data_IF_918926940292
#
_entry.id   IF_918926940292
#
_cell.length_a   1.000
_cell.length_b   1.000
_cell.length_c   1.000
_cell.angle_alpha   90.00
_cell.angle_beta   90.00
_cell.angle_gamma   90.00
#
_symmetry.space_group_name_H-M   'P 1'
#
loop_
_entity.id
_entity.type
_entity.pdbx_description
1 polymer ?
#
# COMPACT_ATOMS: atom_id res chain seq x y z
N UNK A 1 -0.70 55.50 -40.70
CA UNK A 1 1.14 55.05 -40.40
C UNK A 1 0.66 56.54 -39.45
N UNK A 2 0.33 56.03 -38.51
CA UNK A 2 0.37 55.35 -37.09
C UNK A 2 1.17 56.48 -36.02
N UNK A 3 0.64 56.74 -34.89
CA UNK A 3 -0.47 56.14 -34.05
C UNK A 3 -0.82 56.90 -32.89
N UNK A 4 -1.73 56.79 -32.11
CA UNK A 4 -2.03 57.65 -31.09
C UNK A 4 -1.62 57.55 -29.90
N UNK A 5 -0.95 57.48 -29.15
CA UNK A 5 -0.63 57.75 -28.02
C UNK A 5 -1.68 58.05 -26.82
N UNK A 6 -2.65 57.33 -26.30
CA UNK A 6 -3.72 57.61 -25.15
C UNK A 6 -2.76 56.61 -24.20
N UNK A 7 -2.57 57.90 -23.10
CA UNK A 7 -2.36 57.43 -21.56
C UNK A 7 -4.14 56.79 -21.35
N UNK A 8 -4.09 55.88 -20.33
CA UNK A 8 -4.85 55.40 -19.41
C UNK A 8 -4.52 55.19 -18.68
N UNK A 9 -5.19 55.35 -17.61
CA UNK A 9 -4.49 54.97 -15.87
C UNK A 9 -4.82 53.66 -15.68
N UNK A 10 -3.89 53.20 -14.02
CA UNK A 10 -4.01 52.19 -13.45
C UNK A 10 -5.56 51.94 -12.89
N UNK A 11 -6.29 50.97 -13.48
CA UNK A 11 -7.16 50.21 -12.77
C UNK A 11 -7.25 49.22 -12.29
N UNK A 12 -7.44 49.15 -11.14
CA UNK A 12 -7.01 47.68 -10.02
C UNK A 12 -8.21 47.50 -10.72
N UNK A 13 -7.76 46.26 -10.72
CA UNK A 13 -8.20 44.71 -11.28
C UNK A 13 -8.90 44.25 -10.12
N UNK A 14 -10.06 45.01 -9.56
CA UNK A 14 -11.01 44.48 -8.79
C UNK A 14 -11.11 42.86 -9.62
N UNK A 15 -11.10 42.05 -8.63
CA UNK A 15 -11.28 40.49 -8.88
C UNK A 15 -12.32 40.01 -9.08
N UNK A 16 -13.80 40.05 -10.00
CA UNK A 16 -14.67 40.02 -9.33
C UNK A 16 -15.04 38.57 -8.82
N UNK A 17 -15.73 39.42 -7.84
CA UNK A 17 -16.78 39.09 -6.62
C UNK A 17 -17.66 38.14 -6.84
N UNK A 18 -18.07 37.99 -8.49
CA UNK A 18 -19.62 37.78 -8.12
C UNK A 18 -19.60 36.85 -9.21
N UNK A 19 -19.31 35.50 -8.66
CA UNK A 19 -20.02 34.26 -9.12
C UNK A 19 -19.63 33.36 -8.33
N UNK A 20 -19.58 33.01 -6.90
CA UNK A 20 -19.81 31.71 -6.15
C UNK A 20 -20.90 30.73 -6.71
N UNK A 21 -20.97 30.14 -7.36
CA UNK A 21 -22.27 29.21 -7.64
C UNK A 21 -22.82 28.77 -6.91
N UNK A 22 -24.14 29.77 -6.38
CA UNK A 22 -25.34 29.28 -5.65
C UNK A 22 -25.47 27.95 -5.35
N UNK A 23 -25.17 27.13 -4.54
CA UNK A 23 -24.96 25.40 -4.50
C UNK A 23 -27.07 25.23 -3.34
N UNK A 24 -27.82 25.20 -4.23
CA UNK A 24 -28.79 24.73 -3.89
C UNK A 24 -28.97 23.00 -2.85
N UNK A 25 -28.52 23.34 -1.55
CA UNK A 25 -28.77 22.02 -1.18
C UNK A 25 -30.16 21.10 -1.30
N UNK A 26 -29.86 20.05 -1.30
CA UNK A 26 -31.10 18.79 -1.60
C UNK A 26 -31.98 18.44 0.04
N UNK A 27 -31.02 18.70 0.72
CA UNK A 27 -31.05 17.75 2.18
C UNK A 27 -29.60 18.31 2.76
N UNK A 28 -30.38 18.11 4.42
CA UNK A 28 -29.23 18.39 5.36
C UNK A 28 -27.43 17.75 4.94
N UNK A 29 -27.88 16.45 4.47
CA UNK A 29 -26.34 15.37 4.56
C UNK A 29 -25.70 16.24 3.39
N UNK A 30 -25.90 16.96 1.88
CA UNK A 30 -25.48 17.77 1.44
C UNK A 30 -25.46 19.01 1.83
N UNK A 31 -25.82 19.55 2.59
CA UNK A 31 -25.50 20.68 3.31
C UNK A 31 -24.33 20.56 4.35
N UNK A 32 -24.52 19.26 5.43
CA UNK A 32 -23.65 19.12 6.05
C UNK A 32 -21.95 18.90 5.26
N UNK A 33 -22.17 18.10 4.00
CA UNK A 33 -21.00 17.29 3.28
C UNK A 33 -20.22 19.26 2.62
N UNK A 34 -20.99 19.93 1.92
CA UNK A 34 -20.28 20.76 1.64
C UNK A 34 -19.73 21.49 3.05
N UNK A 35 -20.26 22.23 3.71
CA UNK A 35 -19.75 22.39 5.09
C UNK A 35 -18.51 21.97 5.48
N UNK A 36 -18.43 20.65 5.78
CA UNK A 36 -17.11 19.90 6.21
C UNK A 36 -16.52 19.76 5.19
N UNK A 37 -16.65 20.03 4.21
CA UNK A 37 -15.45 20.18 2.62
C UNK A 37 -14.82 21.45 2.40
N UNK A 38 -15.46 22.25 2.87
CA UNK A 38 -15.18 23.97 2.79
C UNK A 38 -14.05 23.85 3.60
N UNK A 39 -14.83 23.63 5.24
CA UNK A 39 -13.90 23.84 6.51
C UNK A 39 -12.57 22.98 5.88
N UNK A 40 -12.44 21.85 5.88
CA UNK A 40 -11.13 21.36 5.64
C UNK A 40 -10.66 21.62 4.32
N UNK A 41 -10.97 22.50 3.53
CA UNK A 41 -10.24 22.74 2.22
C UNK A 41 -9.76 24.42 2.20
N UNK A 42 -10.31 24.97 3.23
CA UNK A 42 -9.52 26.56 3.50
C UNK A 42 -8.25 25.98 4.39
N UNK A 43 -8.15 24.96 4.98
CA UNK A 43 -6.71 24.87 5.40
C UNK A 43 -6.63 23.07 5.77
N UNK A 44 -6.35 22.38 4.19
CA UNK A 44 -6.07 20.90 4.48
C UNK A 44 -4.71 20.41 4.68
N UNK A 45 -5.01 20.53 5.84
CA UNK A 45 -3.49 19.67 6.89
C UNK A 45 -4.33 18.59 7.65
N UNK A 46 -3.62 17.55 6.89
CA UNK A 46 -3.91 16.13 7.89
C UNK A 46 -3.45 16.56 9.32
N UNK A 47 -3.90 16.18 10.44
CA UNK A 47 -3.25 15.98 11.79
C UNK A 47 -2.43 14.53 11.32
N UNK A 48 -0.94 14.85 12.51
CA UNK A 48 -0.70 13.23 12.77
C UNK A 48 -1.18 12.04 12.90
N UNK A 49 -0.66 11.04 11.90
CA UNK A 49 -1.25 9.80 12.22
C UNK A 49 -3.11 9.54 12.41
N UNK A 50 -3.65 10.93 11.32
CA UNK A 50 -5.03 10.65 11.08
C UNK A 50 -5.62 9.32 10.34
N UNK A 51 -4.23 9.55 9.14
CA UNK A 51 -4.87 8.22 8.38
C UNK A 51 -4.45 6.65 8.99
N UNK A 52 -3.47 6.72 9.87
CA UNK A 52 -3.23 5.18 10.76
C UNK A 52 -4.52 4.99 11.23
N UNK A 53 -5.21 5.86 11.48
CA UNK A 53 -6.59 5.83 12.62
C UNK A 53 -7.41 4.80 11.79
N UNK A 54 -7.68 5.10 10.55
CA UNK A 54 -8.87 4.03 9.83
C UNK A 54 -8.01 3.39 8.97
N UNK A 55 -6.34 2.88 9.63
CA UNK A 55 -6.31 1.50 8.83
C UNK A 55 -5.60 0.56 10.06
N UNK A 56 -5.43 1.03 11.25
CA UNK A 56 -5.43 0.13 12.33
C UNK A 56 -6.33 -0.39 12.96
N UNK A 57 -7.88 -0.14 12.11
CA UNK A 57 -9.18 -0.89 12.74
C UNK A 57 -9.25 -2.41 13.52
N UNK A 58 -8.59 -2.97 13.12
CA UNK A 58 -8.23 -4.61 13.40
C UNK A 58 -7.30 -4.32 14.89
N UNK A 59 -7.61 -4.30 15.95
CA UNK A 59 -6.68 -3.69 16.89
C UNK A 59 -7.69 -2.64 18.06
N UNK A 60 -7.58 -3.13 19.49
CA UNK A 60 -7.42 -2.97 20.34
C UNK A 60 -7.64 -1.37 20.41
N UNK A 61 -6.62 -0.79 19.66
CA UNK A 61 -5.62 0.62 19.37
C UNK A 61 -6.65 1.69 19.04
N UNK A 62 -8.24 1.38 18.73
CA UNK A 62 -8.93 2.83 18.64
C UNK A 62 -9.28 3.11 19.41
N UNK A 63 -9.24 2.93 20.71
CA UNK A 63 -9.74 3.89 21.77
C UNK A 63 -8.55 4.86 22.04
N UNK A 64 -7.11 4.57 22.36
CA UNK A 64 -6.08 5.29 22.24
C UNK A 64 -5.86 6.36 21.73
N UNK A 65 -5.78 6.62 20.51
CA UNK A 65 -6.15 7.56 19.52
C UNK A 65 -6.61 8.50 19.71
N UNK A 66 -7.63 8.60 20.20
CA UNK A 66 -8.89 9.51 20.34
C UNK A 66 -8.46 10.26 21.44
N UNK A 67 -7.39 10.49 22.35
CA UNK A 67 -7.14 10.94 23.36
C UNK A 67 -6.23 12.17 22.66
N UNK A 68 -5.79 12.05 21.45
CA UNK A 68 -4.43 13.07 21.26
C UNK A 68 -4.69 14.44 20.22
N UNK A 69 -4.23 15.47 20.72
CA UNK A 69 -4.74 16.48 20.24
C UNK A 69 -5.90 16.88 18.90
N UNK A 70 -7.21 17.51 19.82
CA UNK A 70 -8.41 17.98 18.87
C UNK A 70 -8.05 19.30 18.58
N UNK A 71 -7.27 19.04 17.33
CA UNK A 71 -7.07 20.10 16.09
C UNK A 71 -8.27 20.23 15.65
N UNK A 72 -9.03 21.29 15.29
CA UNK A 72 -10.14 21.64 14.91
C UNK A 72 -10.35 20.76 13.27
N UNK A 73 -9.26 20.50 12.33
CA UNK A 73 -9.10 19.96 11.29
C UNK A 73 -9.46 17.93 11.46
N UNK A 74 -8.90 17.86 12.30
CA UNK A 74 -9.15 16.30 12.97
C UNK A 74 -10.65 15.99 12.64
N UNK A 75 -11.56 16.57 13.91
CA UNK A 75 -12.57 16.40 14.10
C UNK A 75 -13.94 16.58 12.90
N UNK A 76 -13.01 17.66 11.77
CA UNK A 76 -13.50 18.21 10.51
C UNK A 76 -13.95 16.67 9.40
N UNK A 77 -12.35 16.19 9.22
CA UNK A 77 -12.16 15.27 9.03
C UNK A 77 -12.78 13.80 9.07
N UNK A 78 -12.62 13.60 10.30
CA UNK A 78 -13.48 12.37 11.26
C UNK A 78 -15.40 12.36 10.73
N UNK A 79 -15.76 13.67 10.15
CA UNK A 79 -17.12 13.53 10.28
C UNK A 79 -16.79 13.50 8.77
N UNK A 80 -16.05 13.68 7.84
CA UNK A 80 -15.87 14.24 6.53
C UNK A 80 -15.83 12.62 5.85
N UNK A 81 -14.86 12.24 6.23
CA UNK A 81 -14.29 10.50 6.07
C UNK A 81 -15.93 9.67 5.67
N UNK A 82 -16.80 9.28 6.69
CA UNK A 82 -17.71 8.65 6.57
C UNK A 82 -18.58 9.23 4.75
N UNK A 83 -18.93 9.95 5.46
CA UNK A 83 -19.54 10.90 3.98
C UNK A 83 -19.06 10.60 2.43
N UNK A 84 -17.94 10.92 2.94
CA UNK A 84 -16.75 10.73 0.97
C UNK A 84 -17.25 9.09 0.96
N UNK A 85 -16.73 8.05 1.54
CA UNK A 85 -16.62 6.69 2.15
C UNK A 85 -17.81 6.64 1.46
N UNK A 86 -19.28 6.76 1.94
CA UNK A 86 -20.80 6.30 1.37
C UNK A 86 -21.08 7.11 -0.31
N UNK A 87 -20.34 8.52 -0.27
CA UNK A 87 -20.76 8.83 -1.80
C UNK A 87 -20.08 8.05 -2.84
N UNK A 88 -18.92 7.44 -3.25
CA UNK A 88 -18.31 7.01 -3.60
C UNK A 88 -18.66 5.40 -4.05
N UNK A 89 -18.48 4.89 -2.65
CA UNK A 89 -19.08 3.62 -3.14
C UNK A 89 -20.30 3.22 -3.58
N UNK A 90 -21.37 4.12 -3.27
CA UNK A 90 -22.71 3.84 -3.24
C UNK A 90 -22.86 3.36 -5.24
N UNK A 91 -23.83 2.56 -5.48
CA UNK A 91 -23.84 2.29 -6.71
C UNK A 91 -24.85 3.49 -7.65
N UNK A 92 -25.07 4.57 -7.24
CA UNK A 92 -25.70 5.58 -7.80
C UNK A 92 -25.15 7.13 -6.98
N UNK A 93 -23.72 6.91 -6.63
CA UNK A 93 -23.22 8.20 -6.33
C UNK A 93 -24.65 9.46 -6.27
N UNK A 94 -24.45 10.03 -5.49
CA UNK A 94 -25.06 10.97 -5.29
C UNK A 94 -25.02 12.64 -5.81
N UNK A 95 -25.37 12.83 -7.02
CA UNK A 95 -25.28 13.79 -8.79
C UNK A 95 -24.82 15.27 -7.43
N UNK A 96 -25.88 15.49 -6.47
CA UNK A 96 -25.61 16.66 -5.89
C UNK A 96 -24.56 16.74 -4.82
N UNK A 97 -23.66 15.74 -4.51
CA UNK A 97 -22.45 15.53 -3.39
C UNK A 97 -21.87 15.56 -4.79
N UNK A 98 -21.70 15.15 -5.43
CA UNK A 98 -20.20 14.61 -6.93
C UNK A 98 -20.49 16.75 -7.53
N UNK A 99 -21.66 17.17 -7.44
CA UNK A 99 -21.21 18.21 -8.10
C UNK A 99 -20.84 19.57 -7.18
N UNK A 100 -21.13 19.46 -5.91
CA UNK A 100 -20.72 20.35 -4.78
C UNK A 100 -19.08 20.07 -4.46
N UNK A 101 -18.79 18.40 -4.47
CA UNK A 101 -17.16 18.06 -4.47
C UNK A 101 -16.56 19.04 -5.33
N UNK A 102 -17.15 18.57 -6.77
CA UNK A 102 -16.91 19.24 -8.20
C UNK A 102 -16.35 20.95 -8.06
N UNK A 103 -17.42 21.85 -7.37
CA UNK A 103 -17.37 23.04 -7.44
C UNK A 103 -16.11 23.20 -6.59
N UNK A 104 -16.57 22.73 -5.03
CA UNK A 104 -15.11 23.30 -4.24
C UNK A 104 -13.43 22.62 -4.32
N UNK A 105 -13.55 21.31 -5.21
CA UNK A 105 -12.08 21.19 -5.72
C UNK A 105 -11.98 22.32 -6.32
N UNK A 106 -12.56 23.09 -7.92
CA UNK A 106 -12.53 24.03 -8.54
C UNK A 106 -12.37 25.39 -7.55
N UNK A 107 -12.62 25.58 -6.89
CA UNK A 107 -12.76 26.88 -6.14
C UNK A 107 -11.61 27.02 -5.52
N UNK A 108 -11.24 25.67 -4.58
CA UNK A 108 -9.43 25.86 -4.12
C UNK A 108 -8.64 25.17 -4.71
N UNK A 109 -8.56 25.10 -6.15
CA UNK A 109 -7.52 24.64 -6.92
C UNK A 109 -7.21 23.24 -7.22
N UNK A 110 -7.87 22.85 -7.23
CA UNK A 110 -7.95 20.96 -6.62
C UNK A 110 -8.83 20.08 -8.09
N UNK A 111 -9.42 20.83 -8.76
CA UNK A 111 -10.11 20.29 -10.03
C UNK A 111 -9.13 19.02 -10.93
N UNK A 112 -8.24 19.23 -11.03
CA UNK A 112 -7.06 18.64 -11.53
C UNK A 112 -6.06 18.03 -10.81
N UNK A 113 -6.31 17.82 -9.88
CA UNK A 113 -5.11 16.66 -8.87
C UNK A 113 -6.16 15.90 -7.70
N UNK A 114 -7.39 16.51 -7.40
CA UNK A 114 -8.57 15.57 -6.31
C UNK A 114 -9.08 14.90 -7.34
N UNK A 115 -8.62 13.27 -6.32
CA UNK A 115 -9.81 12.39 -7.43
C UNK A 115 -11.30 12.77 -7.34
N UNK A 116 -11.95 12.32 -8.13
CA UNK A 116 -13.55 12.23 -8.13
C UNK A 116 -13.68 10.85 -7.73
N UNK A 117 -15.53 11.41 -8.51
CA UNK A 117 -16.58 10.00 -7.37
C UNK A 117 -16.16 8.62 -8.65
N UNK A 118 -15.72 9.31 -10.22
CA UNK A 118 -15.43 8.11 -10.96
C UNK A 118 -14.01 7.69 -10.71
N UNK A 119 -12.78 8.10 -10.42
CA UNK A 119 -11.59 7.92 -9.40
C UNK A 119 -11.54 6.86 -8.29
N UNK A 120 -12.63 7.17 -7.91
CA UNK A 120 -12.61 6.61 -6.52
C UNK A 120 -13.43 5.04 -7.12
N UNK A 121 -14.54 5.59 -7.91
CA UNK A 121 -15.23 3.93 -7.96
C UNK A 121 -14.26 2.88 -8.55
N UNK A 122 -13.45 3.93 -9.74
CA UNK A 122 -12.28 2.83 -10.95
C UNK A 122 -11.74 2.14 -9.91
N UNK A 123 -11.18 2.83 -8.99
CA UNK A 123 -10.02 2.16 -7.90
C UNK A 123 -10.78 1.17 -7.25
N UNK A 124 -11.85 1.42 -6.59
CA UNK A 124 -12.60 0.49 -5.68
C UNK A 124 -13.16 -0.41 -6.40
N UNK A 125 -13.52 -0.65 -7.45
CA UNK A 125 -14.23 -1.86 -8.24
C UNK A 125 -12.99 -2.03 -9.51
N UNK A 126 -12.66 -2.03 -9.81
CA UNK A 126 -11.45 -2.12 -10.96
C UNK A 126 -12.03 -3.18 -12.11
N UNK A 127 -12.06 -2.98 -13.12
CA UNK A 127 -12.46 -3.92 -14.30
C UNK A 127 -14.06 -4.60 -14.07
N UNK A 128 -14.29 -4.13 -13.43
CA UNK A 128 -15.99 -4.33 -13.12
C UNK A 128 -16.93 -3.40 -13.96
N UNK A 129 -17.83 -4.16 -15.24
CA UNK A 129 -18.75 -3.47 -15.59
C UNK A 129 -20.20 -3.59 -14.95
N UNK A 130 -20.33 -4.21 -13.45
CA UNK A 130 -21.17 -4.16 -12.79
C UNK A 130 -20.54 -4.40 -11.36
N UNK A 131 -21.38 -2.98 -11.03
CA UNK A 131 -21.38 -2.88 -9.14
C UNK A 131 -21.37 -4.43 -8.52
N UNK A 132 -20.29 -5.00 -7.99
CA UNK A 132 -20.53 -6.05 -7.06
C UNK A 132 -20.89 -5.43 -5.32
N UNK A 133 -20.77 -4.45 -4.89
CA UNK A 133 -21.04 -4.05 -3.67
C UNK A 133 -19.84 -4.09 -2.93
N UNK A 134 -19.23 -4.54 -3.53
CA UNK A 134 -17.14 -5.14 -2.43
C UNK A 134 -16.24 -4.32 -2.78
N UNK A 135 -15.82 -3.25 -2.43
CA UNK A 135 -14.87 -2.28 -2.35
C UNK A 135 -13.25 -3.16 -2.61
N UNK A 136 -12.62 -2.97 -3.14
CA UNK A 136 -11.16 -3.50 -3.21
C UNK A 136 -10.13 -2.92 -1.95
N UNK A 137 -10.49 -2.14 -1.48
CA UNK A 137 -10.14 -1.56 -0.37
C UNK A 137 -10.95 -1.27 0.59
N UNK A 138 -10.48 -0.23 1.93
CA UNK A 138 -11.50 -0.17 3.17
C UNK A 138 -12.07 1.51 2.15
N UNK A 139 -13.09 1.86 2.16
CA UNK A 139 -13.70 3.36 1.61
C UNK A 139 -13.36 4.39 2.90
N UNK A 140 -13.16 3.74 4.26
CA UNK A 140 -12.78 5.13 5.21
C UNK A 140 -11.55 5.03 4.81
N UNK A 141 -10.57 4.52 4.79
CA UNK A 141 -9.11 4.32 4.44
C UNK A 141 -8.78 5.16 3.15
N UNK A 142 -9.56 4.93 2.32
CA UNK A 142 -9.17 5.30 0.64
C UNK A 142 -9.87 6.99 1.10
N UNK A 143 -10.77 7.61 1.63
CA UNK A 143 -11.12 8.94 1.73
C UNK A 143 -10.57 9.76 2.64
N UNK A 144 -9.87 8.88 4.01
CA UNK A 144 -9.06 9.71 4.48
C UNK A 144 -7.48 9.73 3.48
N UNK A 145 -7.12 8.87 3.22
CA UNK A 145 -5.90 9.06 2.05
C UNK A 145 -5.61 9.77 1.30
N UNK A 146 -7.22 9.80 0.64
CA UNK A 146 -7.07 11.11 -0.62
C UNK A 146 -7.73 12.42 -0.03
N UNK A 147 -8.42 12.67 0.77
CA UNK A 147 -7.94 13.79 1.59
C UNK A 147 -6.76 14.50 2.27
N UNK A 148 -6.06 13.43 2.58
CA UNK A 148 -4.52 14.07 3.18
C UNK A 148 -3.75 14.41 2.11
N UNK A 149 -4.13 13.80 0.89
CA UNK A 149 -3.13 13.78 -0.21
C UNK A 149 -4.16 14.33 -1.71
N UNK A 150 -4.44 15.36 -1.51
CA UNK A 150 -5.31 15.69 -2.55
C UNK A 150 -4.67 16.36 -3.72
N UNK A 151 -3.38 16.92 -3.79
CA UNK A 151 -2.28 17.09 -4.75
C UNK A 151 -2.66 15.89 -5.64
N UNK A 152 -2.17 14.72 -5.00
CA UNK A 152 -1.56 13.48 -5.81
C UNK A 152 -3.08 12.66 -6.06
N UNK A 153 -3.77 12.79 -5.18
CA UNK A 153 -5.09 11.87 -5.15
C UNK A 153 -5.55 10.93 -6.41
N UNK A 154 -5.95 12.17 -7.20
CA UNK A 154 -6.73 11.31 -8.60
C UNK A 154 -5.62 10.31 -9.35
N UNK A 155 -4.27 10.97 -9.57
CA UNK A 155 -3.10 10.34 -10.22
C UNK A 155 -2.77 9.12 -9.20
N UNK A 156 -2.36 9.16 -8.10
CA UNK A 156 -2.34 8.13 -7.12
C UNK A 156 -3.65 6.82 -7.19
N UNK A 157 -4.94 7.44 -7.44
CA UNK A 157 -5.65 6.23 -7.53
C UNK A 157 -5.79 5.53 -8.78
N UNK A 158 -5.82 6.53 -9.67
CA UNK A 158 -5.77 6.31 -11.51
C UNK A 158 -4.76 4.71 -11.47
N UNK A 159 -3.53 5.08 -10.80
CA UNK A 159 -2.24 4.28 -10.84
C UNK A 159 -2.59 2.86 -10.18
N UNK A 160 -3.50 2.89 -9.52
CA UNK A 160 -3.93 2.09 -8.26
C UNK A 160 -5.44 1.04 -9.33
N UNK A 161 -5.51 1.77 -10.00
CA UNK A 161 -6.76 1.07 -10.89
C UNK A 161 -6.22 0.45 -11.78
N UNK A 162 -5.08 1.10 -12.94
CA UNK A 162 -4.39 0.30 -14.18
C UNK A 162 -3.74 -0.79 -13.30
N UNK A 163 -2.82 -0.41 -12.24
CA UNK A 163 -2.10 -1.71 -11.89
C UNK A 163 -2.77 -2.78 -11.28
N UNK A 164 -3.58 -2.69 -11.21
CA UNK A 164 -5.05 -3.67 -10.31
C UNK A 164 -5.49 -4.40 -11.43
N UNK A 165 -5.64 -3.10 -12.95
CA UNK A 165 -6.24 -4.17 -14.41
C UNK A 165 -5.19 -4.79 -14.49
N UNK A 166 -3.88 -4.29 -14.99
CA UNK A 166 -2.91 -4.60 -15.64
C UNK A 166 -2.22 -5.77 -15.47
N UNK A 167 -1.83 -6.17 -14.07
CA UNK A 167 -1.42 -7.09 -13.19
C UNK A 167 -1.73 -8.33 -12.23
N UNK A 168 -3.13 -8.20 -12.03
CA UNK A 168 -4.13 -8.85 -11.29
C UNK A 168 -4.02 -10.17 -12.18
N UNK A 169 -4.57 -9.90 -13.63
CA UNK A 169 -5.14 -11.34 -14.65
C UNK A 169 -4.09 -12.23 -14.54
N UNK A 170 -4.60 -13.41 -14.90
CA UNK A 170 -3.97 -14.82 -14.85
C UNK A 170 -3.03 -14.75 -16.40
N UNK A 171 -1.97 -14.64 -16.62
CA UNK A 171 -1.86 -14.68 -18.06
C UNK A 171 -2.22 -15.87 -18.94
N UNK A 172 -2.58 -15.65 -20.44
CA UNK A 172 -3.32 -17.00 -20.77
C UNK A 172 -4.29 -17.76 -20.50
N UNK A 173 -4.66 -16.91 -19.68
CA UNK A 173 -6.49 -17.47 -19.11
C UNK A 173 -7.55 -17.14 -20.01
N UNK A 174 -8.69 -17.31 -20.93
CA UNK A 174 -9.40 -16.55 -21.08
C UNK A 174 -10.90 -16.49 -19.77
N UNK A 175 -10.58 -16.93 -18.61
CA UNK A 175 -11.36 -16.61 -17.80
C UNK A 175 -12.20 -15.16 -17.76
N UNK A 176 -12.87 -14.48 -17.83
CA UNK A 176 -13.66 -13.20 -17.88
C UNK A 176 -13.99 -13.35 -16.36
N UNK A 177 -13.65 -12.25 -14.92
CA UNK A 177 -13.23 -12.09 -14.30
C UNK A 177 -14.95 -11.95 -13.37
N UNK A 178 -15.95 -12.63 -13.95
CA UNK A 178 -17.43 -12.65 -13.29
C UNK A 178 -18.10 -13.59 -12.04
N UNK A 179 -16.87 -13.81 -11.11
CA UNK A 179 -17.72 -14.03 -9.98
C UNK A 179 -16.90 -13.60 -8.59
N UNK A 180 -16.98 -13.11 -7.42
CA UNK A 180 -16.20 -12.12 -6.98
C UNK A 180 -16.94 -12.10 -5.39
N UNK A 181 -16.32 -13.22 -4.54
CA UNK A 181 -16.77 -13.30 -3.03
C UNK A 181 -15.62 -13.23 -2.21
N UNK A 182 -15.14 -12.56 -1.18
CA UNK A 182 -14.71 -11.96 0.45
C UNK A 182 -13.98 -10.95 0.84
N UNK A 183 -14.30 -10.61 1.44
CA UNK A 183 -13.49 -9.74 3.15
C UNK A 183 -12.58 -9.15 2.81
N UNK A 184 -13.29 -6.71 2.43
CA UNK A 184 -12.42 -5.99 2.87
C UNK A 184 -11.50 -6.14 3.99
N UNK A 185 -10.19 -5.68 3.77
CA UNK A 185 -9.37 -5.31 5.02
C UNK A 185 -8.98 -3.77 4.69
N UNK A 186 -9.08 -3.48 6.14
CA UNK A 186 -8.86 -1.85 6.29
C UNK A 186 -6.64 -2.00 6.32
N UNK A 187 -6.58 -1.16 5.18
CA UNK A 187 -4.94 -0.77 4.94
C UNK A 187 -4.67 0.81 4.14
N UNK A 188 -3.57 1.21 4.58
CA UNK A 188 -3.50 2.60 4.24
C UNK A 188 -2.75 2.67 2.93
N UNK A 189 -3.22 3.85 1.93
CA UNK A 189 -3.24 3.73 0.53
C UNK A 189 -1.76 5.03 0.64
N UNK A 190 -0.45 5.02 1.53
CA UNK A 190 0.22 6.05 1.28
C UNK A 190 1.38 5.97 -0.24
N UNK A 191 0.68 5.86 -0.97
CA UNK A 191 1.64 6.79 -2.56
C UNK A 191 1.73 5.53 -3.19
N UNK A 192 1.15 4.99 -4.11
CA UNK A 192 1.32 5.26 -5.31
C UNK A 192 1.04 5.95 -6.07
N UNK A 193 1.37 7.43 -6.09
CA UNK A 193 1.86 8.38 -6.82
C UNK A 193 2.97 8.07 -7.26
N UNK A 194 3.59 9.12 -8.12
CA UNK A 194 5.07 9.01 -8.72
C UNK A 194 5.76 9.69 -7.97
N UNK A 195 5.50 10.47 -7.21
CA UNK A 195 6.42 11.52 -6.48
C UNK A 195 6.92 11.00 -5.28
N UNK A 196 8.06 11.62 -5.10
CA UNK A 196 8.21 11.12 -4.01
C UNK A 196 8.43 11.04 -2.16
N UNK A 197 7.51 12.30 -2.17
CA UNK A 197 6.76 12.02 -0.54
C UNK A 197 5.12 12.60 -0.58
N UNK A 198 4.61 11.91 0.38
CA UNK A 198 3.27 12.57 0.64
C UNK A 198 3.60 14.47 0.86
N UNK A 199 2.22 15.23 0.97
CA UNK A 199 1.74 16.52 0.14
C UNK A 199 2.32 17.26 2.11
N UNK A 200 2.72 16.26 3.13
CA UNK A 200 3.18 17.05 4.47
C UNK A 200 4.77 16.68 4.69
N UNK A 201 5.43 15.98 3.54
CA UNK A 201 6.71 15.74 3.09
C UNK A 201 7.26 14.84 3.83
N UNK A 202 6.32 13.67 4.66
CA UNK A 202 6.56 13.20 6.06
C UNK A 202 6.86 11.11 5.24
N UNK A 203 5.76 10.80 4.59
CA UNK A 203 6.25 9.45 4.09
C UNK A 203 6.57 10.00 2.55
N UNK A 204 7.36 8.76 2.79
CA UNK A 204 8.06 7.94 1.28
C UNK A 204 7.06 7.49 0.06
N UNK A 205 6.97 7.93 -1.02
CA UNK A 205 5.74 6.99 -1.74
C UNK A 205 6.31 5.78 -2.21
N UNK A 206 5.15 4.96 -2.30
CA UNK A 206 5.77 3.35 -3.13
C UNK A 206 6.81 3.33 -4.20
N UNK A 207 6.44 4.37 -4.65
CA UNK A 207 7.66 4.53 -5.88
C UNK A 207 8.93 4.48 -6.00
N UNK A 208 8.79 5.82 -4.71
CA UNK A 208 10.19 6.09 -4.84
C UNK A 208 10.99 4.60 -4.05
N UNK A 209 10.22 4.54 -2.78
CA UNK A 209 10.69 2.56 -2.54
C UNK A 209 11.06 2.14 -3.57
N UNK A 210 10.65 1.48 -4.14
CA UNK A 210 10.61 0.47 -5.52
C UNK A 210 11.57 1.04 -6.36
N UNK A 211 11.61 2.46 -6.80
CA UNK A 211 12.59 2.96 -7.14
C UNK A 211 13.78 2.58 -6.80
N UNK A 212 14.07 2.88 -5.72
CA UNK A 212 15.00 2.55 -4.72
C UNK A 212 15.27 1.44 -4.64
N UNK A 213 14.85 0.38 -4.60
CA UNK A 213 15.14 -0.93 -4.22
C UNK A 213 15.85 -1.21 -5.83
N UNK A 214 15.06 -1.20 -7.13
CA UNK A 214 15.46 -1.59 -8.59
C UNK A 214 16.63 -0.99 -9.16
N UNK A 215 17.44 0.62 -8.85
CA UNK A 215 18.43 1.07 -8.67
C UNK A 215 19.48 0.59 -7.35
N UNK A 216 19.22 -0.30 -6.34
CA UNK A 216 20.11 -0.84 -5.82
C UNK A 216 20.54 -0.05 -4.44
N UNK A 217 19.57 1.59 -4.04
CA UNK A 217 19.79 2.08 -2.97
C UNK A 217 19.06 1.74 -1.79
N UNK A 218 18.45 1.00 -1.98
CA UNK A 218 18.02 -0.03 -0.98
C UNK A 218 17.74 -1.46 -0.84
N UNK A 219 18.64 -2.32 -0.03
CA UNK A 219 19.64 -3.70 -0.06
C UNK A 219 18.42 -5.11 0.44
N UNK A 220 18.09 -5.88 -0.37
CA UNK A 220 17.66 -6.99 0.12
C UNK A 220 18.28 -7.57 1.38
N UNK A 221 17.84 -7.50 2.60
CA UNK A 221 18.35 -7.89 3.64
C UNK A 221 17.84 -9.44 3.85
N UNK A 222 16.71 -9.75 3.95
CA UNK A 222 16.39 -11.08 4.66
C UNK A 222 14.67 -11.43 3.72
N UNK A 223 14.28 -12.33 3.75
CA UNK A 223 13.35 -13.18 3.58
C UNK A 223 12.31 -13.96 4.95
N UNK A 224 11.14 -14.41 4.86
CA UNK A 224 11.28 -15.38 5.31
C UNK A 224 9.35 -15.61 5.46
N UNK A 225 9.03 -17.18 5.22
CA UNK A 225 7.59 -17.33 5.50
C UNK A 225 7.02 -16.78 6.94
N UNK A 226 5.81 -17.05 6.78
CA UNK A 226 5.16 -16.36 7.58
C UNK A 226 3.82 -17.49 7.64
N UNK A 227 3.20 -18.66 8.59
CA UNK A 227 2.28 -19.05 8.68
C UNK A 227 0.89 -18.25 8.86
N UNK A 228 -0.28 -18.39 8.43
CA UNK A 228 -1.35 -17.81 8.74
C UNK A 228 -2.22 -18.65 9.56
N UNK A 229 -3.53 -18.26 10.18
CA UNK A 229 -4.14 -19.03 11.24
C UNK A 229 -5.32 -20.15 10.43
N UNK A 230 -5.43 -19.88 9.01
CA UNK A 230 -6.06 -20.92 8.58
C UNK A 230 -5.51 -21.85 7.60
N UNK A 231 -4.32 -21.43 7.24
CA UNK A 231 -3.60 -22.50 6.26
C UNK A 231 -4.07 -22.18 4.68
N UNK A 232 -4.88 -20.97 4.54
CA UNK A 232 -5.11 -20.77 3.17
C UNK A 232 -4.57 -20.45 2.32
N UNK A 233 -3.70 -19.68 2.91
CA UNK A 233 -2.58 -18.67 2.12
C UNK A 233 -1.59 -18.75 2.90
N UNK A 234 -0.47 -18.59 2.29
CA UNK A 234 1.37 -18.00 3.24
C UNK A 234 1.73 -16.49 3.16
N UNK A 235 2.51 -16.20 3.60
CA UNK A 235 3.03 -14.68 3.68
C UNK A 235 4.59 -15.13 3.48
N UNK A 236 4.83 -14.77 2.31
CA UNK A 236 6.30 -13.91 2.33
C UNK A 236 6.49 -12.76 2.60
N UNK A 237 7.19 -12.40 3.69
CA UNK A 237 8.11 -10.90 4.19
C UNK A 237 9.01 -11.19 3.46
N UNK A 238 9.48 -9.95 2.97
CA UNK A 238 10.63 -9.43 2.53
C UNK A 238 11.26 -8.27 2.75
N UNK A 239 12.01 -8.19 3.48
CA UNK A 239 12.95 -6.75 4.17
C UNK A 239 13.56 -6.52 3.22
N UNK A 240 13.58 -4.94 3.19
CA UNK A 240 14.84 -4.07 2.18
C UNK A 240 15.56 -3.42 3.59
N UNK A 241 17.07 -3.44 3.51
CA UNK A 241 17.69 -1.92 4.70
C UNK A 241 17.47 -1.47 3.60
N UNK A 242 17.18 0.08 4.54
CA UNK A 242 17.31 1.22 3.82
C UNK A 242 18.96 1.60 3.86
N UNK A 243 19.16 1.95 2.44
CA UNK A 243 20.87 2.40 2.36
C UNK A 243 21.58 1.12 1.89
N UNK A 244 22.96 1.43 1.00
CA UNK A 244 23.85 0.68 0.12
C UNK A 244 24.17 -0.74 0.77
N UNK A 245 24.34 -0.96 2.22
CA UNK A 245 25.17 -1.81 2.95
C UNK A 245 24.24 -2.15 4.08
N UNK A 246 23.86 -3.48 4.16
CA UNK A 246 23.16 -4.28 5.11
C UNK A 246 23.85 -4.02 6.42
N UNK A 247 23.36 -3.32 7.63
CA UNK A 247 23.67 -3.24 9.13
C UNK A 247 24.53 -2.20 9.07
N UNK A 248 25.11 -0.98 7.78
CA UNK A 248 25.73 0.38 8.53
C UNK A 248 24.48 1.19 8.58
N UNK A 249 24.90 1.88 9.13
CA UNK A 249 23.67 3.45 9.42
C UNK A 249 23.91 4.06 8.01
N UNK A 250 22.85 4.16 7.63
CA UNK A 250 22.68 5.14 6.09
C UNK A 250 22.47 6.58 6.56
N UNK A 251 22.90 7.25 5.48
CA UNK A 251 23.45 8.92 5.82
C UNK A 251 21.71 9.28 5.97
N UNK A 252 22.01 10.78 6.74
CA UNK A 252 20.39 11.24 6.85
C UNK A 252 19.66 11.91 5.69
N UNK A 253 20.43 11.68 4.17
CA UNK A 253 19.81 12.16 3.13
C UNK A 253 18.69 10.82 2.77
N UNK A 254 19.64 9.83 2.73
CA UNK A 254 18.88 8.16 2.58
C UNK A 254 17.97 8.07 3.43
N UNK A 255 18.10 7.96 4.55
CA UNK A 255 17.09 8.47 5.61
C UNK A 255 15.76 9.05 5.14
N UNK A 256 16.16 10.49 4.98
CA UNK A 256 15.11 11.17 4.40
C UNK A 256 14.47 11.12 3.11
N UNK A 257 14.93 10.22 2.53
CA UNK A 257 14.53 9.81 1.30
C UNK A 257 13.61 8.53 1.55
N UNK A 258 13.66 7.95 2.37
CA UNK A 258 13.14 6.17 2.35
C UNK A 258 12.89 6.21 3.43
N UNK A 259 12.84 7.29 4.59
CA UNK A 259 11.97 6.26 5.87
C UNK A 259 11.02 7.42 6.28
N UNK A 260 9.98 7.16 7.38
CA UNK A 260 9.07 8.07 7.42
C UNK A 260 9.61 9.07 8.39
N UNK A 261 9.65 10.32 8.14
CA UNK A 261 10.16 11.74 8.71
C UNK A 261 9.65 11.93 10.12
N UNK A 262 8.36 11.24 10.36
CA UNK A 262 7.56 11.58 11.47
C UNK A 262 7.77 10.52 13.00
N UNK A 263 8.77 9.55 12.30
CA UNK A 263 9.50 8.98 13.05
C UNK A 263 11.29 9.51 13.14
N UNK A 264 11.26 10.47 14.30
CA UNK A 264 12.09 11.28 14.49
C UNK A 264 12.86 10.46 15.85
N UNK A 265 12.60 9.68 16.76
CA UNK A 265 13.40 9.40 18.02
C UNK A 265 13.89 7.64 17.42
N UNK A 266 13.42 6.70 16.90
CA UNK A 266 14.38 5.64 16.04
C UNK A 266 13.51 5.69 14.39
N UNK A 267 14.62 5.94 13.75
CA UNK A 267 14.04 6.17 12.12
C UNK A 267 13.93 4.76 11.87
N UNK A 268 13.17 5.07 10.61
CA UNK A 268 13.27 3.57 10.15
C UNK A 268 14.54 2.94 9.50
N UNK A 269 15.08 1.51 9.26
CA UNK A 269 15.80 1.09 8.60
C UNK A 269 15.46 0.11 7.71
N UNK A 270 14.24 -0.66 7.98
CA UNK A 270 13.84 -0.93 6.78
C UNK A 270 12.77 -1.02 6.05
N UNK A 271 12.47 -1.40 5.45
CA UNK A 271 11.35 -1.49 4.38
C UNK A 271 10.87 -2.73 3.74
N UNK A 272 9.38 -3.36 4.82
CA UNK A 272 9.11 -4.37 4.89
C UNK A 272 7.75 -4.91 3.84
N UNK A 273 7.86 -5.92 2.85
CA UNK A 273 6.63 -6.24 2.16
C UNK A 273 6.28 -7.58 2.59
N UNK A 274 4.73 -7.82 2.73
CA UNK A 274 4.72 -8.79 3.07
C UNK A 274 3.29 -9.30 1.64
N UNK A 275 4.01 -10.57 0.91
CA UNK A 275 3.48 -11.19 0.07
C UNK A 275 2.18 -12.23 0.09
N UNK A 276 0.95 -11.74 0.01
CA UNK A 276 -0.23 -13.24 0.62
C UNK A 276 -0.08 -13.98 -0.95
N UNK A 277 0.37 -15.38 -0.75
CA UNK A 277 0.42 -16.26 -1.59
C UNK A 277 -0.52 -17.67 -1.01
N UNK A 278 -2.13 -17.41 -1.96
CA UNK A 278 -3.18 -18.44 -1.31
C UNK A 278 -2.40 -19.46 -2.02
N UNK A 279 -2.96 -20.55 -1.18
CA UNK A 279 -2.93 -21.93 -1.81
C UNK A 279 -3.72 -22.33 -2.36
N UNK A 280 -3.91 -22.99 -3.60
CA UNK A 280 -4.75 -23.16 -4.07
C UNK A 280 -4.47 -23.59 -5.88
N UNK A 281 -5.14 -24.34 -6.76
CA UNK A 281 -5.15 -24.56 -8.48
C UNK A 281 -3.84 -23.58 -8.75
N UNK A 282 -4.28 -21.87 -7.98
CA UNK A 282 -3.20 -20.65 -9.00
C UNK A 282 -2.36 -20.27 -8.30
N UNK A 283 -1.61 -21.49 -7.24
CA UNK A 283 0.10 -20.53 -6.31
C UNK A 283 0.67 -20.57 -7.70
N UNK A 284 0.51 -21.52 -8.38
CA UNK A 284 1.79 -21.48 -9.21
C UNK A 284 1.17 -21.06 -11.05
N UNK A 285 1.85 -20.64 -11.42
CA UNK A 285 1.41 -20.54 -13.13
C UNK A 285 2.12 -21.18 -13.70
N UNK A 286 1.66 -22.05 -14.51
CA UNK A 286 2.30 -22.85 -15.50
C UNK A 286 2.31 -22.55 -17.03
N UNK A 287 3.47 -22.72 -17.78
CA UNK A 287 3.69 -22.24 -18.97
C UNK A 287 4.69 -21.57 -18.75
N UNK A 288 6.01 -21.39 -18.18
CA UNK A 288 7.48 -20.80 -18.10
C UNK A 288 8.51 -21.74 -17.72
N UNK A 289 9.80 -21.32 -17.33
CA UNK A 289 11.02 -22.27 -17.37
C UNK A 289 11.12 -22.29 -15.74
N UNK A 290 10.39 -21.05 -15.43
CA UNK A 290 10.20 -20.92 -13.71
C UNK A 290 8.82 -20.82 -12.93
N UNK A 291 9.09 -21.79 -11.93
CA UNK A 291 7.75 -21.45 -11.30
C UNK A 291 7.14 -20.15 -10.69
N UNK A 292 6.60 -19.33 -11.40
CA UNK A 292 6.21 -17.86 -10.84
C UNK A 292 4.85 -17.80 -9.94
N UNK A 293 4.79 -17.79 -8.49
CA UNK A 293 3.95 -17.54 -7.84
C UNK A 293 2.80 -16.58 -7.99
N UNK A 294 1.69 -17.07 -7.74
CA UNK A 294 1.13 -16.60 -7.58
C UNK A 294 0.82 -15.36 -6.12
N UNK A 295 0.54 -14.48 -6.53
CA UNK A 295 0.55 -13.30 -4.87
C UNK A 295 -0.77 -12.61 -5.40
N UNK A 296 -1.54 -12.81 -4.32
CA UNK A 296 -3.13 -12.18 -4.47
C UNK A 296 -2.75 -10.71 -3.56
N UNK A 297 -1.75 -10.26 -2.87
CA UNK A 297 -1.53 -8.74 -2.67
C UNK A 297 -0.25 -8.89 -1.66
N UNK A 298 0.14 -7.82 -2.09
CA UNK A 298 1.43 -7.53 -1.55
C UNK A 298 1.10 -6.35 -0.43
N UNK A 299 1.85 -5.78 1.15
CA UNK A 299 1.61 -4.90 1.47
C UNK A 299 2.76 -4.41 1.92
N UNK A 300 3.29 -3.14 1.96
CA UNK A 300 4.70 -2.64 2.52
C UNK A 300 4.37 -1.88 3.34
N UNK A 301 5.33 -1.53 4.78
CA UNK A 301 5.68 -0.88 6.18
C UNK A 301 7.38 -0.47 5.92
N UNK A 302 6.89 0.28 7.32
CA UNK A 302 8.40 1.14 7.74
C UNK A 302 8.92 -0.17 8.96
N UNK A 303 10.04 -0.47 9.33
CA UNK A 303 10.26 -0.58 10.44
C UNK A 303 11.51 -0.20 10.99
N UNK A 304 11.26 0.24 12.82
CA UNK A 304 13.05 0.64 13.50
C UNK A 304 13.33 -0.89 13.69
N UNK A 305 13.23 -1.83 13.86
CA UNK A 305 13.02 -2.93 14.18
C UNK A 305 13.16 -4.50 13.67
N UNK A 306 14.25 -5.04 13.24
CA UNK A 306 14.00 -6.31 13.24
C UNK A 306 13.06 -7.54 13.96
N UNK A 307 11.59 -8.09 13.15
CA UNK A 307 10.97 -9.05 14.64
C UNK A 307 11.82 -10.49 14.06
N UNK A 308 12.28 -11.40 15.37
CA UNK A 308 12.70 -12.13 14.83
C UNK A 308 11.99 -13.71 14.97
N UNK A 309 11.73 -14.45 14.24
CA UNK A 309 10.09 -15.25 14.14
C UNK A 309 10.47 -15.95 15.41
N UNK A 310 9.06 -16.76 15.83
CA UNK A 310 9.22 -17.15 17.38
C UNK A 310 9.06 -18.75 16.95
N UNK A 311 10.35 -19.22 17.46
CA UNK A 311 10.32 -20.54 16.99
C UNK A 311 9.05 -21.91 17.40
N UNK A 312 8.89 -22.13 16.19
CA UNK A 312 7.86 -23.22 16.48
C UNK A 312 7.67 -24.29 17.17
N UNK A 313 9.43 -24.58 17.50
CA UNK A 313 9.15 -25.63 18.27
C UNK A 313 9.23 -25.96 19.87
N UNK A 314 8.70 -26.79 20.18
CA UNK A 314 8.01 -27.03 21.66
C UNK A 314 9.35 -26.59 22.61
N UNK A 315 10.15 -25.34 23.23
CA UNK A 315 10.87 -25.46 24.72
C UNK A 315 11.87 -24.83 24.54
N UNK A 316 11.99 -23.60 23.78
CA UNK A 316 12.84 -22.59 23.74
C UNK A 316 12.41 -21.44 23.39
N UNK A 317 12.79 -20.14 24.51
CA UNK A 317 12.07 -18.99 23.90
C UNK A 317 12.83 -17.80 22.62
N UNK A 318 12.64 -18.32 21.65
CA UNK A 318 13.18 -17.07 20.72
C UNK A 318 12.42 -15.87 21.07
N UNK A 319 13.26 -14.70 21.20
CA UNK A 319 13.03 -13.17 21.59
C UNK A 319 11.39 -12.59 21.98
N UNK A 320 11.30 -12.06 22.89
CA UNK A 320 10.41 -11.27 23.57
C UNK A 320 9.68 -10.68 22.23
N UNK A 321 8.08 -11.57 22.30
CA UNK A 321 7.21 -10.78 22.10
C UNK A 321 6.32 -11.14 23.24
N UNK A 322 5.52 -10.01 24.21
CA UNK A 322 4.34 -9.95 25.38
C UNK A 322 3.90 -11.10 25.00
N UNK A 323 3.65 -11.99 26.05
CA UNK A 323 2.48 -12.77 26.08
C UNK A 323 0.89 -12.93 25.81
N UNK A 324 0.57 -13.54 25.25
CA UNK A 324 -1.01 -13.19 24.81
C UNK A 324 -2.08 -12.52 25.82
N UNK A 325 -2.35 -11.53 25.81
CA UNK A 325 -3.25 -10.45 26.80
C UNK A 325 -2.20 -9.39 27.31
N UNK A 326 -1.06 -9.41 26.85
CA UNK A 326 0.07 -8.29 27.55
C UNK A 326 0.82 -7.67 25.80
N UNK A 327 0.47 -6.22 26.35
CA UNK A 327 1.25 -5.12 25.08
C UNK A 327 2.57 -5.51 25.19
N UNK A 328 3.13 -5.35 24.57
CA UNK A 328 4.96 -5.37 24.31
C UNK A 328 5.23 -3.74 25.14
N UNK A 329 5.97 -4.35 26.02
CA UNK A 329 6.93 -2.93 26.93
C UNK A 329 7.54 -2.11 26.14
N UNK A 330 7.36 -2.47 24.84
CA UNK A 330 7.48 -1.03 23.49
C UNK A 330 6.56 -0.55 22.80
N UNK A 331 4.92 -1.26 22.60
CA UNK A 331 3.75 -0.87 22.22
C UNK A 331 3.27 0.14 23.28
N UNK A 332 3.58 -0.02 24.55
CA UNK A 332 3.03 1.07 25.22
C UNK A 332 4.32 1.50 26.20
N UNK A 333 4.86 2.34 25.23
CA UNK A 333 5.84 2.81 26.72
C UNK A 333 5.05 3.60 27.23
N UNK A 334 5.16 3.29 28.52
CA UNK A 334 4.66 3.78 29.96
C UNK A 334 4.76 5.40 30.08
N UNK A 335 3.75 6.22 29.84
CA UNK A 335 3.45 7.56 29.15
C UNK A 335 4.15 8.27 27.80
N UNK A 336 4.14 7.32 27.21
CA UNK A 336 3.89 8.15 25.53
C UNK A 336 5.34 8.64 25.28
N UNK A 337 6.29 8.38 25.84
CA UNK A 337 7.92 9.27 26.09
C UNK A 337 8.65 8.37 25.38
N UNK A 338 8.43 7.03 24.83
CA UNK A 338 9.12 5.99 24.15
C UNK A 338 8.72 5.68 22.55
N UNK A 339 8.77 7.12 22.17
CA UNK A 339 8.74 6.79 20.74
C UNK A 339 8.76 6.09 19.36
N UNK A 340 7.82 5.00 19.72
CA UNK A 340 7.73 3.93 18.49
C UNK A 340 6.23 4.22 17.73
N UNK A 341 6.00 5.46 17.43
CA UNK A 341 4.55 5.85 16.73
C UNK A 341 4.49 4.72 15.55
N UNK A 342 3.38 4.24 15.30
CA UNK A 342 3.45 3.69 14.11
C UNK A 342 4.17 2.23 13.60
N UNK A 343 4.43 1.72 14.77
CA UNK A 343 5.01 0.66 14.21
C UNK A 343 4.72 -0.80 13.64
N UNK A 344 4.78 -0.88 11.98
CA UNK A 344 3.97 -1.86 11.09
C UNK A 344 2.98 -1.25 10.50
N UNK A 345 2.36 0.28 10.41
CA UNK A 345 1.50 0.77 9.41
C UNK A 345 1.72 0.45 7.89
N UNK A 346 0.74 -0.38 7.67
CA UNK A 346 0.73 -1.10 6.38
C UNK A 346 0.03 -0.56 5.27
N UNK A 347 0.77 0.07 4.32
CA UNK A 347 0.61 0.42 2.94
C UNK A 347 -0.16 -0.87 2.00
N UNK A 348 -0.86 -0.83 1.18
CA UNK A 348 -1.40 -1.98 0.25
C UNK A 348 -1.24 -1.70 -1.19
N UNK A 349 -0.07 -1.71 -1.43
CA UNK A 349 0.49 -1.08 -2.98
C UNK A 349 -0.17 -2.14 -4.53
N UNK A 350 -0.79 -3.16 -3.97
CA UNK A 350 -1.74 -3.96 -4.92
C UNK A 350 -2.14 -5.05 -4.31
N UNK A 351 -3.45 -5.51 -5.04
CA UNK A 351 -4.37 -6.00 -4.14
C UNK A 351 -5.63 -6.87 -5.51
N UNK A 352 -4.89 -7.85 -5.69
CA UNK A 352 -5.75 -9.06 -6.27
C UNK A 352 -7.34 -10.02 -6.20
N UNK A 353 -7.22 -9.90 -4.62
CA UNK A 353 -8.41 -10.75 -4.06
C UNK A 353 -9.75 -10.46 -4.20
N UNK A 354 -10.11 -9.41 -5.18
CA UNK A 354 -11.12 -8.82 -5.92
C UNK A 354 -11.66 -9.72 -6.63
N UNK A 355 -10.78 -10.39 -7.54
CA UNK A 355 -11.29 -11.17 -8.74
C UNK A 355 -10.86 -12.84 -8.86
N UNK A 356 -11.58 -13.47 -8.14
CA UNK A 356 -11.65 -15.13 -7.85
C UNK A 356 -10.38 -15.70 -9.27
N UNK A 357 -9.79 -16.46 -8.65
CA UNK A 357 -8.70 -16.45 -9.75
C UNK A 357 -7.35 -15.50 -9.96
N UNK A 358 -7.92 -14.52 -9.81
CA UNK A 358 -6.69 -13.53 -10.10
C UNK A 358 -5.74 -13.21 -9.46
N UNK A 359 -4.19 -13.04 -10.11
CA UNK A 359 -2.89 -13.52 -9.00
C UNK A 359 -2.22 -12.23 -9.78
N UNK A 360 -1.52 -11.79 -8.66
CA UNK A 360 -0.39 -10.94 -9.97
C UNK A 360 0.87 -11.93 -9.59
N UNK A 361 1.69 -12.31 -10.83
CA UNK A 361 2.82 -13.42 -10.57
C UNK A 361 4.28 -12.45 -10.84
N UNK A 362 4.89 -12.31 -10.04
CA UNK A 362 6.08 -11.47 -9.95
C UNK A 362 7.66 -12.40 -10.74
N UNK A 363 7.60 -11.38 -11.83
CA UNK A 363 8.30 -12.43 -12.55
C UNK A 363 8.13 -12.56 -14.06
N UNK A 364 6.89 -12.43 -14.09
CA UNK A 364 6.33 -12.47 -15.18
C UNK A 364 6.33 -10.88 -15.74
N UNK A 365 6.98 -10.47 -17.29
CA UNK A 365 6.65 -9.81 -18.10
C UNK A 365 5.38 -9.09 -18.73
N UNK A 366 4.73 -8.58 -17.42
CA UNK A 366 3.15 -7.52 -18.84
C UNK A 366 3.39 -7.26 -19.35
N UNK A 367 4.82 -6.20 -19.46
CA UNK A 367 4.82 -5.12 -20.25
C UNK A 367 5.70 -6.15 -21.67
N UNK A 368 6.02 -6.90 -21.73
CA UNK A 368 6.00 -7.31 -23.17
C UNK A 368 5.12 -8.71 -24.13
N UNK A 369 4.20 -9.14 -23.02
CA UNK A 369 3.09 -9.61 -23.02
C UNK A 369 1.88 -8.76 -23.98
N UNK A 370 2.78 -7.22 -23.70
CA UNK A 370 1.53 -5.78 -24.24
C UNK A 370 0.23 -5.57 -23.31
N UNK A 371 0.07 -6.21 -22.07
CA UNK A 371 -0.93 -5.71 -21.14
C UNK A 371 -0.81 -4.35 -20.74
N UNK A 372 0.21 -4.10 -20.36
CA UNK A 372 -0.19 -2.90 -19.56
C UNK A 372 -0.26 -1.76 -20.43
N UNK A 373 0.28 -2.10 -22.19
CA UNK A 373 -0.07 -1.06 -23.21
C UNK A 373 -1.36 -1.24 -23.74
N UNK A 374 -1.88 -2.18 -23.00
CA UNK A 374 -3.36 -2.75 -23.86
C UNK A 374 -4.58 -1.74 -22.95
N UNK A 375 -4.43 -1.66 -21.77
CA UNK A 375 -4.97 -0.88 -20.38
C UNK A 375 -5.11 0.30 -20.55
N UNK A 376 -3.32 0.51 -21.33
CA UNK A 376 -3.33 2.43 -21.15
C UNK A 376 -3.95 2.91 -22.32
N UNK A 377 -4.09 2.09 -23.64
CA UNK A 377 -5.08 2.78 -24.36
C UNK A 377 -5.79 3.95 -23.95
N UNK A 378 -5.77 5.28 -24.23
CA UNK A 378 -6.46 6.34 -23.84
C UNK A 378 -6.26 7.30 -22.71
N UNK A 379 -4.70 7.08 -22.57
CA UNK A 379 -3.96 8.14 -21.67
C UNK A 379 -4.19 7.95 -20.23
N UNK A 380 -4.34 6.54 -20.03
CA UNK A 380 -4.27 6.19 -18.38
C UNK A 380 -2.65 6.05 -18.07
N UNK A 381 -2.41 6.47 -16.82
CA UNK A 381 -1.30 6.54 -16.31
C UNK A 381 -0.40 5.06 -16.24
N UNK A 382 0.43 5.06 -16.74
CA UNK A 382 1.44 3.07 -17.02
C UNK A 382 2.65 3.59 -15.94
N UNK A 383 3.12 4.49 -15.59
CA UNK A 383 4.51 4.41 -14.82
C UNK A 383 4.45 3.26 -13.87
N UNK A 384 3.18 3.21 -12.57
CA UNK A 384 3.24 3.05 -11.52
C UNK A 384 3.27 1.27 -11.87
N UNK A 385 2.20 1.18 -13.27
CA UNK A 385 2.23 -0.51 -13.45
C UNK A 385 3.63 -1.10 -13.93
N UNK A 386 4.08 -0.67 -14.64
CA UNK A 386 5.73 -0.49 -15.33
C UNK A 386 6.67 -1.08 -14.41
N UNK A 387 6.67 0.17 -13.22
CA UNK A 387 7.45 -0.10 -11.79
C UNK A 387 7.20 -1.14 -10.93
N UNK A 388 6.22 -1.52 -10.78
CA UNK A 388 5.54 -2.99 -9.98
C UNK A 388 5.61 -3.92 -10.76
N UNK A 389 5.68 -4.08 -11.92
CA UNK A 389 5.77 -4.96 -12.93
C UNK A 389 7.90 -5.19 -13.02
N UNK A 390 8.16 -4.38 -13.31
CA UNK A 390 10.14 -4.22 -12.92
C UNK A 390 10.36 -4.79 -11.23
N UNK A 391 9.81 -4.72 -10.23
CA UNK A 391 9.70 -4.89 -9.32
C UNK A 391 9.57 -6.24 -8.78
N UNK A 392 8.57 -6.77 -9.45
CA UNK A 392 8.06 -8.32 -9.59
C UNK A 392 9.75 -9.27 -10.31
N UNK A 393 10.05 -8.78 -11.75
CA UNK A 393 10.78 -8.93 -12.19
C UNK A 393 12.68 -9.00 -11.39
N UNK A 394 11.98 -8.01 -10.73
CA UNK A 394 13.59 -7.62 -9.87
C UNK A 394 13.69 -8.97 -8.55
N UNK A 395 12.62 -8.80 -7.81
CA UNK A 395 12.52 -10.21 -6.86
C UNK A 395 13.13 -11.79 -7.78
N UNK A 396 12.68 -11.60 -8.75
CA UNK A 396 13.03 -13.45 -9.03
C UNK A 396 14.31 -13.03 -9.64
N UNK A 397 15.07 -11.98 -10.13
CA UNK A 397 16.54 -12.19 -10.47
C UNK A 397 17.28 -11.76 -9.24
N UNK A 398 16.78 -11.27 -8.22
CA UNK A 398 17.51 -11.65 -7.02
C UNK A 398 17.01 -13.00 -5.94
N UNK A 399 16.40 -14.15 -6.82
CA UNK A 399 16.36 -15.24 -6.22
C UNK A 399 15.42 -15.77 -5.13
N UNK A 400 14.27 -14.87 -5.11
CA UNK A 400 13.32 -15.14 -3.94
C UNK A 400 12.40 -15.63 -4.28
N UNK A 401 12.09 -16.23 -5.71
CA UNK A 401 11.14 -17.05 -5.83
C UNK A 401 11.80 -18.20 -6.45
N UNK A 402 13.33 -18.11 -6.65
CA UNK A 402 14.05 -19.87 -6.76
C UNK A 402 13.25 -20.89 -6.22
N UNK A 403 13.34 -22.20 -6.75
CA UNK A 403 13.08 -23.27 -6.38
C UNK A 403 13.55 -23.97 -4.89
N UNK A 404 14.64 -23.80 -4.78
CA UNK A 404 15.10 -23.78 -3.17
C UNK A 404 14.48 -23.26 -1.91
N UNK A 405 13.86 -22.27 -2.73
CA UNK A 405 12.85 -21.08 -1.62
C UNK A 405 11.57 -21.34 -1.24
N UNK A 406 11.55 -22.00 -2.48
CA UNK A 406 9.93 -22.38 -2.58
C UNK A 406 9.78 -23.77 -2.28
N UNK A 407 10.97 -24.59 -1.93
CA UNK A 407 11.34 -25.72 -1.23
C UNK A 407 11.09 -25.75 0.27
N UNK A 408 11.07 -24.71 0.73
CA UNK A 408 10.37 -24.74 1.99
C UNK A 408 9.03 -24.83 2.40
N UNK A 409 8.45 -24.03 1.34
CA UNK A 409 6.99 -24.36 1.69
C UNK A 409 6.29 -25.28 1.06
N UNK A 410 6.79 -25.94 -0.14
CA UNK A 410 6.34 -26.55 -1.37
C UNK A 410 7.91 -27.39 -1.12
N UNK A 411 8.05 -28.70 -0.53
CA UNK A 411 9.40 -29.41 -1.15
C UNK A 411 9.60 -30.06 -2.79
N UNK A 412 8.45 -30.13 -3.25
CA UNK A 412 8.15 -31.30 -4.36
C UNK A 412 8.74 -29.90 -5.48
N UNK A 413 8.39 -28.68 -5.22
CA UNK A 413 9.04 -27.69 -6.08
C UNK A 413 10.66 -27.55 -6.16
N UNK A 414 11.43 -27.98 -5.59
CA UNK A 414 13.20 -28.33 -5.58
C UNK A 414 13.26 -29.57 -5.73
N UNK A 415 12.19 -30.69 -5.97
CA UNK A 415 13.07 -32.10 -5.86
C UNK A 415 12.54 -31.99 -7.70
N UNK A 416 13.77 -32.38 -8.23
CA UNK A 416 13.96 -32.33 -9.78
C UNK A 416 13.75 -33.24 -10.09
N UNK A 417 13.58 -34.49 -9.45
CA UNK A 417 13.44 -35.80 -9.66
C UNK A 417 11.58 -35.96 -9.50
N UNK A 418 10.75 -34.93 -8.64
CA UNK A 418 9.29 -34.64 -9.61
C UNK A 418 9.04 -34.12 -10.79
N UNK A 419 8.28 -35.16 -10.94
CA UNK A 419 7.62 -34.92 -12.44
C UNK A 419 7.04 -33.13 -12.45
N UNK A 420 7.30 -32.35 -11.96
CA UNK A 420 6.51 -31.19 -12.38
C UNK A 420 6.93 -30.61 -13.06
N UNK A 421 6.20 -30.30 -14.09
CA UNK A 421 6.44 -29.37 -15.28
C UNK A 421 5.97 -28.17 -15.04
N UNK A 422 6.93 -27.10 -15.04
CA UNK A 422 6.55 -25.61 -14.79
C UNK A 422 5.59 -25.35 -15.81
N UNK A 423 5.45 -25.83 -16.93
CA UNK A 423 4.55 -26.02 -17.83
C UNK A 423 3.38 -26.51 -17.95
N UNK A 424 3.21 -27.59 -17.33
CA UNK A 424 1.88 -28.35 -17.37
C UNK A 424 0.90 -27.64 -16.58
N UNK A 425 -0.34 -27.70 -17.21
CA UNK A 425 -1.97 -27.30 -17.04
C UNK A 425 -2.08 -27.09 -15.23
N UNK A 426 -1.37 -28.14 -14.61
CA UNK A 426 -1.50 -28.52 -13.14
C UNK A 426 -0.66 -28.62 -11.94
N UNK A 427 -0.10 -27.01 -11.69
CA UNK A 427 0.83 -27.12 -10.53
C UNK A 427 -0.04 -26.50 -9.29
N UNK A 428 -1.14 -27.26 -9.05
CA UNK A 428 -1.86 -27.41 -7.49
C UNK A 428 -1.02 -26.82 -6.37
N UNK A 429 -1.02 -26.16 -6.01
CA UNK A 429 -0.33 -25.42 -5.17
C UNK A 429 -0.90 -25.92 -3.89
N UNK A 430 -2.15 -26.32 -3.47
CA UNK A 430 -2.29 -26.85 -2.54
C UNK A 430 -1.95 -28.76 -2.72
N UNK A 431 -1.83 -29.19 -3.50
CA UNK A 431 -1.71 -30.63 -3.46
C UNK A 431 0.15 -30.79 -3.18
N UNK A 432 0.89 -29.61 -3.63
CA UNK A 432 2.39 -29.68 -3.26
C UNK A 432 2.77 -29.17 -1.91
N UNK A 433 1.61 -28.49 -1.25
CA UNK A 433 1.72 -27.87 0.37
C UNK A 433 2.40 -28.73 1.48
N UNK A 434 3.19 -28.36 1.60
CA UNK A 434 4.17 -29.60 2.64
C UNK A 434 5.01 -28.94 3.41
N UNK A 435 4.35 -28.21 3.92
CA UNK A 435 5.34 -27.28 4.46
C UNK A 435 6.96 -28.13 5.46
N UNK A 436 8.41 -27.66 5.27
CA UNK A 436 9.65 -28.68 5.55
C UNK A 436 9.11 -28.47 7.50
N UNK A 437 9.90 -28.64 8.24
CA UNK A 437 10.17 -28.71 9.45
C UNK A 437 10.92 -27.54 9.37
N UNK A 438 10.22 -26.28 10.45
CA UNK A 438 11.26 -25.09 10.46
C UNK A 438 11.35 -24.12 9.42
N UNK A 439 10.39 -24.42 8.08
CA UNK A 439 10.26 -23.67 7.54
C UNK A 439 9.49 -21.81 7.62
N UNK A 440 9.08 -22.11 8.98
CA UNK A 440 8.63 -20.37 9.33
C UNK A 440 9.55 -20.06 10.45
N UNK A 441 10.26 -20.38 10.72
CA UNK A 441 11.81 -20.25 12.14
C UNK A 441 12.55 -19.79 11.96
N UNK A 442 12.82 -19.52 10.72
CA UNK A 442 14.16 -19.00 10.05
C UNK A 442 14.06 -17.78 9.13
N UNK A 443 14.66 -16.46 8.93
CA UNK A 443 15.02 -15.82 8.02
C UNK A 443 16.34 -16.26 6.98
N UNK A 444 15.85 -16.39 5.95
CA UNK A 444 17.27 -16.38 4.39
C UNK A 444 17.41 -15.76 3.80
N UNK A 445 18.16 -15.82 2.93
CA UNK A 445 18.35 -14.53 1.84
C UNK A 445 17.92 -15.38 0.53
N UNK A 446 17.59 -14.83 -1.03
CA UNK A 446 17.67 -15.09 -1.77
C UNK A 446 18.60 -16.27 -2.38
N UNK A 447 20.23 -16.21 -2.39
CA UNK A 447 21.18 -16.90 -2.35
C UNK A 447 21.51 -17.95 -1.18
N UNK A 448 21.02 -17.97 0.21
CA UNK A 448 21.45 -18.42 1.02
C UNK A 448 20.21 -18.67 2.25
N UNK A 449 20.00 -19.85 3.14
CA UNK A 449 19.61 -20.55 3.49
C UNK A 449 19.22 -19.91 5.03
N UNK A 450 20.71 -18.66 5.40
CA UNK A 450 20.69 -17.78 6.50
C UNK A 450 21.01 -16.82 5.96
N UNK A 451 20.48 -15.56 6.93
CA UNK A 451 20.96 -14.37 7.32
C UNK A 451 21.98 -14.00 8.15
N UNK A 452 22.42 -14.87 9.00
CA UNK A 452 22.62 -15.00 10.38
C UNK A 452 22.08 -14.16 11.14
N UNK A 453 22.81 -13.70 12.46
CA UNK A 453 21.88 -13.06 13.66
C UNK A 453 21.41 -11.51 13.15
N UNK A 454 20.21 -11.18 13.39
CA UNK A 454 20.02 -10.12 12.77
C UNK A 454 19.63 -9.06 14.40
N UNK A 455 19.87 -10.18 15.34
CA UNK A 455 19.20 -9.10 16.52
C UNK A 455 20.74 -7.86 16.92
N UNK A 456 21.57 -7.90 16.46
CA UNK A 456 22.20 -6.77 16.60
C UNK A 456 22.76 -5.86 15.88
N UNK A 457 21.45 -5.94 14.48
CA UNK A 457 20.97 -4.29 14.42
C UNK A 457 19.83 -3.76 14.25
N UNK A 458 19.07 -4.57 15.50
CA UNK A 458 17.73 -3.69 16.32
C UNK A 458 18.29 -2.72 17.48
N UNK A 459 18.03 -1.69 17.34
CA UNK A 459 18.46 -0.67 18.30
C UNK A 459 18.18 -1.06 19.80
N UNK A 460 18.97 -1.28 21.12
CA UNK A 460 19.02 -1.69 22.24
C UNK A 460 17.92 -0.52 22.67
N UNK A 461 16.76 -1.86 23.02
CA UNK A 461 15.76 -0.61 24.02
C UNK A 461 16.08 -0.17 25.36
N UNK A 462 17.16 -0.36 25.90
CA UNK A 462 18.06 -0.05 27.04
C UNK A 462 19.03 0.84 27.46
N UNK A 463 19.47 1.47 25.82
CA UNK A 463 20.36 2.62 25.62
C UNK A 463 19.64 3.92 25.06
N UNK A 464 19.29 4.84 25.70
CA UNK A 464 18.80 6.19 25.43
C UNK A 464 19.81 6.31 24.01
N UNK A 465 18.85 6.70 22.97
CA UNK A 465 19.25 7.40 21.19
C UNK A 465 20.45 8.24 21.43
N UNK A 466 21.49 7.79 21.07
CA UNK A 466 22.61 9.07 21.08
C UNK A 466 22.08 10.03 20.34
N UNK A 467 22.43 11.39 21.31
CA UNK A 467 21.98 12.85 21.02
C UNK A 467 22.36 13.55 19.94
#
# INVERSE_FOLDING_TARGET
MDSAEAYYCAGDKEVDKDEQPEIRYRDDIAQQFDRLLQRFLKDPVCPPGFETQYTMRSGIYARDLIEREKTNQGAVLAALVPLMATWYTSQNPRKDMSRIFQIRMKEYGYEETAANASTYRDAMYPGSSSWNGLPSYDPEAMAASSLCNLRHSRDALDNLSVASEALCEIPGSDVSALSKRSLVKPRIFDASTMEDTSDDDQLPSVAVTLEGIIDGKLKLHYLRWLRTSHETEVILEIAFWIGDHVGVTPSQETLNRYSDRGHTIYRDRWVVFHFHIPIDQHTFLGRQEEFLVGVSSFNMYHSQTVVVPYRVDRGFAASVRAPPGQTPLNSQGENGRWGMRGYNERVQPLNCRQIEAERWYPGFNYQAAGRISRITQGNRPDEYSILVDEFGRFLLRQGVFRRSNLAYIWPAVGDEEADLDPMAALNDGRRLYNPQQGAFDYNFSGDSDSVGDLSRFAPNPYRNPPS
#
